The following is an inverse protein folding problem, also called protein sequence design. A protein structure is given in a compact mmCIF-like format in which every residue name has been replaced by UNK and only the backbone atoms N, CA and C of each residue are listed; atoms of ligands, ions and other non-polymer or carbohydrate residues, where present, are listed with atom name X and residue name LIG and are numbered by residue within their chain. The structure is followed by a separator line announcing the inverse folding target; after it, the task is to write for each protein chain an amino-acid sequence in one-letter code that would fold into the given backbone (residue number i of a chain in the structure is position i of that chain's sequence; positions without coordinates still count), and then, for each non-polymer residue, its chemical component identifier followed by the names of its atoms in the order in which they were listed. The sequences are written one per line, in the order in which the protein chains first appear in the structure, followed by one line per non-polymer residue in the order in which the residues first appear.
data_IF_276089106065
#
_entry.id   IF_276089106065
#
_cell.length_a   1.000
_cell.length_b   1.000
_cell.length_c   1.000
_cell.angle_alpha   90.00
_cell.angle_beta   90.00
_cell.angle_gamma   90.00
#
_symmetry.space_group_name_H-M   'P 1'
#
loop_
_entity.id
_entity.type
_entity.pdbx_description
1 polymer ?
#
# COMPACT_ATOMS: atom_id res chain seq x y z
N UNK A 1 -23.14 2.55 9.84
CA UNK A 1 -23.70 2.50 11.11
C UNK A 1 -23.03 3.62 11.58
N UNK A 2 -23.70 5.14 12.19
CA UNK A 2 -23.14 6.48 12.70
C UNK A 2 -22.79 6.64 14.50
N UNK A 3 -22.62 4.93 14.58
CA UNK A 3 -21.96 4.23 16.47
C UNK A 3 -21.10 4.56 16.54
N UNK A 4 -20.40 5.66 17.18
CA UNK A 4 -18.68 5.46 17.72
C UNK A 4 -17.95 4.46 18.28
N UNK A 5 -18.59 3.80 18.99
CA UNK A 5 -18.55 2.50 19.87
C UNK A 5 -18.45 1.64 19.04
N UNK A 6 -19.34 1.25 18.01
CA UNK A 6 -19.45 0.39 16.70
C UNK A 6 -18.22 0.57 15.30
N UNK A 7 -18.43 1.49 15.02
CA UNK A 7 -17.21 1.99 14.67
C UNK A 7 -15.35 1.95 15.08
N UNK A 8 -15.74 1.92 16.17
CA UNK A 8 -14.12 1.58 17.08
C UNK A 8 -14.05 0.23 16.96
N UNK A 9 -15.19 -0.36 17.25
CA UNK A 9 -15.04 -2.13 17.11
C UNK A 9 -14.53 -2.64 16.16
N UNK A 10 -15.48 -2.23 14.77
CA UNK A 10 -14.94 -2.61 13.70
C UNK A 10 -13.44 -2.20 13.24
N UNK A 11 -13.50 -1.06 13.60
CA UNK A 11 -11.33 -0.74 13.48
C UNK A 11 -10.78 -1.34 13.88
N UNK A 12 -11.00 -1.63 15.10
CA UNK A 12 -10.38 -2.92 16.00
C UNK A 12 -10.02 -3.93 15.53
N UNK A 13 -10.88 -4.70 14.81
CA UNK A 13 -11.19 -5.79 14.32
C UNK A 13 -10.61 -5.83 12.95
N UNK A 14 -10.71 -5.04 12.10
CA UNK A 14 -9.93 -4.20 10.40
C UNK A 14 -8.43 -4.26 11.29
N UNK A 15 -7.90 -3.84 12.58
CA UNK A 15 -6.43 -4.08 12.42
C UNK A 15 -6.30 -5.24 12.71
N UNK A 16 -7.23 -6.03 13.40
CA UNK A 16 -6.29 -7.20 13.88
C UNK A 16 -6.67 -8.26 12.12
N UNK A 17 -7.54 -8.05 11.82
CA UNK A 17 -7.71 -8.70 10.58
C UNK A 17 -6.15 -8.65 9.63
N UNK A 18 -5.97 -7.38 9.66
CA UNK A 18 -4.74 -6.64 8.72
C UNK A 18 -3.44 -7.40 9.55
N UNK A 19 -3.54 -6.91 10.85
CA UNK A 19 -2.32 -8.01 11.48
C UNK A 19 -1.93 -9.58 11.07
N UNK A 20 -3.12 -9.93 11.20
CA UNK A 20 -3.19 -11.42 10.73
C UNK A 20 -3.14 -11.63 9.43
N UNK A 21 -3.56 -11.23 8.55
CA UNK A 21 -3.27 -11.11 7.27
C UNK A 21 -2.08 -10.60 6.84
N UNK A 22 -0.87 -10.14 6.95
CA UNK A 22 0.06 -9.45 7.39
C UNK A 22 1.50 -11.15 7.91
N UNK A 23 0.75 -11.23 9.09
CA UNK A 23 1.57 -12.54 9.37
C UNK A 23 1.73 -13.46 8.80
N UNK A 24 0.27 -13.73 8.30
CA UNK A 24 0.28 -14.83 7.11
C UNK A 24 1.04 -14.58 6.24
N UNK A 25 1.19 -13.67 5.28
CA UNK A 25 2.06 -13.03 4.70
C UNK A 25 3.20 -13.22 5.10
N UNK A 26 3.94 -12.96 5.79
CA UNK A 26 5.37 -12.90 6.07
C UNK A 26 5.81 -14.69 6.36
N UNK A 27 4.74 -15.57 7.15
CA UNK A 27 4.85 -16.71 7.35
C UNK A 27 5.30 -17.78 5.70
N UNK A 28 4.44 -17.54 4.68
CA UNK A 28 4.43 -17.70 3.70
C UNK A 28 5.91 -17.80 2.77
N UNK A 29 6.48 -18.84 2.53
CA UNK A 29 7.49 -19.20 1.72
C UNK A 29 7.83 -18.97 0.53
N UNK A 30 8.15 -17.60 0.17
CA UNK A 30 8.32 -17.01 -1.09
C UNK A 30 9.74 -17.92 -1.70
N UNK A 31 9.73 -18.13 -2.86
CA UNK A 31 10.60 -19.24 -3.76
C UNK A 31 11.26 -18.01 -4.70
N UNK A 32 10.42 -16.84 -5.38
CA UNK A 32 11.24 -15.92 -6.19
C UNK A 32 10.85 -15.06 -6.33
N UNK A 33 12.22 -14.07 -6.75
CA UNK A 33 12.18 -12.99 -6.23
C UNK A 33 10.62 -11.82 -6.80
N UNK A 34 10.02 -12.59 -8.18
CA UNK A 34 8.62 -11.65 -8.19
C UNK A 34 7.68 -12.19 -7.18
N UNK A 35 7.46 -13.48 -6.68
CA UNK A 35 6.71 -13.43 -5.44
C UNK A 35 7.09 -12.93 -3.91
N UNK A 36 8.55 -12.43 -3.99
CA UNK A 36 8.97 -11.70 -2.75
C UNK A 36 8.73 -10.33 -3.23
N UNK A 37 8.89 -9.53 -4.18
CA UNK A 37 8.54 -8.45 -4.53
C UNK A 37 6.91 -8.16 -4.32
N UNK A 38 5.98 -9.02 -5.11
CA UNK A 38 4.50 -8.67 -4.96
C UNK A 38 3.87 -8.82 -3.55
N UNK A 39 4.66 -9.78 -2.84
CA UNK A 39 4.58 -9.97 -1.37
C UNK A 39 4.83 -8.09 -0.59
N UNK A 40 5.98 -8.40 -0.83
CA UNK A 40 6.13 -6.91 0.28
C UNK A 40 5.19 -5.82 -0.49
N UNK A 41 4.93 -5.49 -1.37
CA UNK A 41 3.49 -4.73 -1.94
C UNK A 41 2.73 -4.91 -1.70
N UNK A 42 2.08 -6.22 -1.75
CA UNK A 42 1.04 -6.71 -0.43
C UNK A 42 1.04 -5.86 0.85
N UNK A 43 1.99 -6.48 0.90
CA UNK A 43 2.09 -5.96 3.14
C UNK A 43 2.04 -4.40 3.00
N UNK A 44 2.96 -3.65 1.82
CA UNK A 44 2.78 -2.10 2.19
C UNK A 44 1.35 -1.32 1.95
N UNK A 45 0.39 -1.71 0.38
CA UNK A 45 -0.97 -2.10 0.74
C UNK A 45 -1.74 -2.01 2.01
N UNK A 46 -1.43 -3.00 2.61
CA UNK A 46 -2.01 -3.22 3.78
C UNK A 46 -1.39 -2.40 4.93
N UNK A 47 -0.02 -1.80 5.00
CA UNK A 47 0.33 -0.97 6.20
C UNK A 47 -0.27 0.82 5.58
N UNK A 48 -0.45 0.98 4.10
CA UNK A 48 -1.23 2.40 4.34
C UNK A 48 -2.41 2.36 4.23
N UNK A 49 -3.57 1.40 4.59
CA UNK A 49 -4.69 1.16 4.65
C UNK A 49 -5.00 1.40 6.33
N UNK A 50 -3.96 0.91 7.20
CA UNK A 50 -3.61 0.93 8.41
C UNK A 50 -3.65 2.82 8.74
N UNK A 51 -2.50 3.11 7.90
CA UNK A 51 -2.36 4.76 8.46
C UNK A 51 -3.59 5.36 8.48
N UNK A 52 -4.81 5.57 7.49
CA UNK A 52 -5.89 6.50 7.58
C UNK A 52 -6.73 5.67 8.37
N UNK A 53 -6.87 4.79 9.20
CA UNK A 53 -8.08 3.99 10.34
C UNK A 53 -6.93 4.40 11.53
N UNK A 54 -5.97 4.98 11.76
CA UNK A 54 -5.24 5.12 13.22
C UNK A 54 -5.72 7.04 13.12
N UNK A 55 -5.58 7.73 12.33
CA UNK A 55 -5.99 9.36 12.60
C UNK A 55 -7.32 9.69 12.47
N UNK A 56 -8.47 8.66 12.55
CA UNK A 56 -9.81 8.40 12.66
C UNK A 56 -10.34 8.35 14.17
N UNK A 57 -9.39 7.62 15.11
CA UNK A 57 -9.18 7.04 16.43
C UNK A 57 -8.79 8.23 17.41
N UNK A 58 -8.72 9.35 17.40
CA UNK A 58 -8.18 9.96 18.48
C UNK A 58 -9.67 10.98 18.85
N UNK A 59 -10.56 10.74 18.28
CA UNK A 59 -12.17 11.59 18.77
C UNK A 59 -12.66 10.95 19.80
N UNK A 60 -11.99 11.38 20.86
CA UNK A 60 -11.89 10.99 22.52
C UNK A 60 -13.37 10.97 23.50
N UNK A 61 -13.38 12.28 22.57
CA UNK A 61 -14.58 13.37 23.55
C UNK A 61 -16.04 12.60 23.11
N UNK A 62 -16.17 12.53 21.57
CA UNK A 62 -17.71 11.73 21.52
C UNK A 62 -17.79 10.29 22.24
N UNK A 63 -17.07 9.50 22.22
CA UNK A 63 -17.62 8.69 23.51
C UNK A 63 -18.33 8.92 24.69
N UNK A 64 -17.80 9.48 25.17
CA UNK A 64 -18.62 9.51 26.73
C UNK A 64 -20.00 10.13 26.35
N UNK A 65 -20.21 10.81 25.42
CA UNK A 65 -21.63 11.16 24.73
C UNK A 65 -22.49 10.26 24.52
N UNK A 66 -22.18 9.05 23.83
CA UNK A 66 -22.45 7.87 23.58
C UNK A 66 -22.77 7.20 24.77
N UNK A 67 -21.62 7.07 25.37
CA UNK A 67 -22.20 6.06 26.47
C UNK A 67 -23.39 6.60 27.96
N UNK A 68 -22.95 7.78 27.77
CA UNK A 68 -24.33 8.57 28.51
C UNK A 68 -26.01 8.40 27.88
N UNK A 69 -25.62 8.42 26.30
CA UNK A 69 -27.11 7.89 26.19
C UNK A 69 -27.67 6.25 26.42
N UNK A 70 -26.61 5.53 26.43
CA UNK A 70 -26.74 4.26 26.11
C UNK A 70 -27.13 3.54 28.02
N UNK A 71 -26.51 4.78 28.92
CA UNK A 71 -27.06 4.43 30.39
C UNK A 71 -28.26 5.65 30.70
N UNK A 72 -28.92 5.55 29.53
CA UNK A 72 -30.39 6.56 30.14
C UNK A 72 -31.61 5.23 30.39
N UNK A 73 -32.81 6.42 30.47
CA UNK A 73 -33.92 6.00 31.29
C UNK A 73 -34.66 4.98 30.43
N UNK A 74 -34.11 4.74 28.60
CA UNK A 74 -34.88 4.23 27.88
C UNK A 74 -33.36 2.89 27.15
N UNK A 75 -32.62 2.87 28.04
CA UNK A 75 -31.76 1.27 27.88
C UNK A 75 -32.29 0.59 26.95
N UNK A 76 -33.39 -0.16 26.81
CA UNK A 76 -33.73 -1.34 26.24
C UNK A 76 -34.48 -0.96 25.10
N UNK A 77 -34.92 0.50 24.65
CA UNK A 77 -35.12 0.42 23.33
C UNK A 77 -34.11 0.63 22.43
N UNK A 78 -33.66 1.50 23.30
CA UNK A 78 -31.83 1.82 22.19
C UNK A 78 -31.06 0.57 22.27
N UNK A 79 -31.36 -0.73 22.79
CA UNK A 79 -30.39 -1.62 22.67
C UNK A 79 -31.08 -2.52 21.50
N UNK A 80 -32.34 -2.53 21.41
CA UNK A 80 -33.18 -3.62 20.44
C UNK A 80 -33.02 -2.71 18.80
N UNK A 81 -33.34 -1.21 18.90
CA UNK A 81 -33.08 -0.64 17.70
C UNK A 81 -31.00 -1.01 17.28
N UNK A 82 -30.20 -0.71 17.93
CA UNK A 82 -28.89 -1.39 17.98
C UNK A 82 -28.99 -2.93 16.99
N UNK A 83 -29.67 -3.50 18.37
CA UNK A 83 -29.87 -4.84 17.95
C UNK A 83 -30.00 -5.07 16.28
N UNK A 84 -30.98 -4.34 16.08
CA UNK A 84 -31.91 -4.66 14.64
C UNK A 84 -30.44 -4.15 13.36
N UNK A 85 -30.13 -3.24 13.65
CA UNK A 85 -29.12 -2.60 12.68
C UNK A 85 -27.71 -3.33 12.57
N UNK A 86 -27.36 -4.02 13.94
CA UNK A 86 -26.05 -4.79 13.72
C UNK A 86 -26.65 -6.63 13.20
N UNK A 87 -28.21 -6.81 12.86
CA UNK A 87 -28.19 -8.00 12.29
C UNK A 87 -28.55 -7.57 10.81
N UNK A 88 -28.95 -6.52 10.31
CA UNK A 88 -29.37 -6.26 9.24
C UNK A 88 -28.17 -5.89 8.36
N UNK A 89 -26.85 -5.32 9.02
CA UNK A 89 -25.46 -5.23 8.54
C UNK A 89 -25.11 -6.47 8.33
N UNK A 90 -25.11 -7.71 8.97
CA UNK A 90 -24.27 -8.73 8.95
C UNK A 90 -24.94 -9.56 7.56
N UNK A 91 -26.30 -9.57 7.43
CA UNK A 91 -27.05 -10.22 6.63
C UNK A 91 -27.06 -9.37 5.66
N UNK A 92 -26.80 -8.15 5.34
CA UNK A 92 -26.52 -7.68 3.88
C UNK A 92 -24.51 -7.92 3.58
N UNK A 93 -23.84 -8.21 4.70
CA UNK A 93 -22.66 -8.37 4.47
C UNK A 93 -22.12 -9.76 5.15
N UNK A 94 -22.49 -10.45 4.58
CA UNK A 94 -22.54 -12.12 5.30
C UNK A 94 -21.04 -12.29 4.88
N UNK A 95 -19.97 -12.07 4.23
CA UNK A 95 -18.56 -12.31 4.04
C UNK A 95 -17.71 -11.16 3.41
N UNK A 96 -17.38 -10.22 4.74
CA UNK A 96 -16.38 -9.07 4.28
C UNK A 96 -15.03 -9.37 3.19
N UNK A 97 -15.23 -8.96 2.11
CA UNK A 97 -13.96 -9.36 0.88
C UNK A 97 -12.56 -9.37 1.69
N UNK A 98 -12.48 -9.29 2.16
CA UNK A 98 -10.31 -8.98 2.30
C UNK A 98 -9.93 -10.24 2.99
N UNK A 99 -10.79 -11.69 2.88
CA UNK A 99 -10.03 -13.03 3.44
C UNK A 99 -10.34 -13.64 1.65
N UNK A 100 -11.36 -12.77 1.03
CA UNK A 100 -11.49 -13.71 -0.30
C UNK A 100 -10.31 -13.39 -1.60
N UNK A 101 -9.39 -12.25 -1.51
CA UNK A 101 -8.30 -12.41 -2.31
C UNK A 101 -7.53 -13.49 -2.67
N UNK A 102 -6.98 -14.39 -1.14
CA UNK A 102 -6.43 -15.25 -1.30
C UNK A 102 -7.30 -16.92 -1.72
N UNK A 103 -8.24 -16.85 -1.32
CA UNK A 103 -9.20 -18.28 -1.77
C UNK A 103 -9.59 -17.98 -3.13
N UNK A 104 -9.26 -17.10 -3.66
CA UNK A 104 -9.13 -17.10 -5.30
C UNK A 104 -7.85 -16.86 -5.61
N UNK A 105 -7.24 -17.97 -6.31
CA UNK A 105 -5.99 -17.89 -6.61
C UNK A 105 -6.36 -17.74 -8.36
N UNK A 106 -7.07 -17.04 -9.12
CA UNK A 106 -7.34 -17.02 -10.21
C UNK A 106 -6.71 -15.39 -10.45
N UNK A 107 -6.67 -14.58 -8.73
CA UNK A 107 -6.28 -13.32 -9.19
C UNK A 107 -4.63 -12.99 -8.38
N UNK A 108 -3.87 -14.27 -7.80
CA UNK A 108 -2.32 -14.10 -7.51
C UNK A 108 -2.01 -13.80 -8.62
N UNK A 109 -2.12 -13.42 -10.05
CA UNK A 109 -1.06 -13.05 -11.26
C UNK A 109 -1.47 -11.69 -11.78
N UNK A 110 -2.70 -11.26 -10.97
CA UNK A 110 -2.16 -9.52 -11.13
C UNK A 110 -0.81 -8.99 -10.29
N UNK A 111 0.18 -8.57 -11.09
CA UNK A 111 1.51 -8.33 -11.09
C UNK A 111 1.47 -6.75 -9.86
N UNK A 112 0.92 -6.98 -9.11
CA UNK A 112 0.96 -5.63 -7.96
C UNK A 112 2.13 -3.85 -8.36
N UNK A 113 2.67 -4.59 -8.95
CA UNK A 113 3.55 -3.30 -9.95
C UNK A 113 4.23 -4.28 -11.34
N UNK A 114 4.23 -2.87 -12.21
CA UNK A 114 4.50 -2.95 -13.37
C UNK A 114 5.74 -2.66 -13.39
N UNK A 115 7.42 -3.60 -13.33
CA UNK A 115 8.19 -3.84 -13.97
C UNK A 115 8.62 -3.85 -14.80
N UNK A 116 9.37 -3.36 -15.81
CA UNK A 116 9.96 -3.63 -17.55
C UNK A 116 10.53 -4.69 -17.59
N UNK A 117 10.60 -5.49 -18.43
CA UNK A 117 11.16 -7.13 -18.38
C UNK A 117 12.25 -6.95 -17.95
N UNK A 118 13.33 -5.77 -18.57
CA UNK A 118 14.88 -5.41 -18.42
C UNK A 118 14.59 -4.95 -16.96
N UNK A 119 14.31 -4.20 -16.34
CA UNK A 119 14.27 -4.51 -14.82
C UNK A 119 14.32 -5.80 -13.71
N UNK A 120 13.54 -6.95 -14.70
CA UNK A 120 13.75 -8.55 -14.06
C UNK A 120 13.12 -8.03 -12.79
N UNK A 121 11.63 -7.37 -12.35
CA UNK A 121 11.39 -7.27 -10.86
C UNK A 121 12.31 -6.75 -10.23
N UNK A 122 13.35 -5.55 -10.68
CA UNK A 122 13.48 -4.86 -9.25
C UNK A 122 15.44 -5.84 -9.16
N UNK A 123 15.71 -6.56 -9.97
CA UNK A 123 17.03 -6.85 -10.06
C UNK A 123 18.01 -6.40 -11.24
N UNK A 124 17.63 -5.78 -11.44
CA UNK A 124 18.29 -5.05 -12.91
C UNK A 124 17.51 -3.35 -12.80
N UNK A 125 18.23 -2.14 -13.28
CA UNK A 125 17.78 -1.16 -13.46
C UNK A 125 18.70 -1.14 -14.53
N UNK A 126 17.18 -0.53 -15.81
CA UNK A 126 17.53 -0.40 -17.48
C UNK A 126 17.77 1.39 -17.66
N UNK A 127 19.60 1.80 -17.31
CA UNK A 127 20.23 2.46 -17.60
C UNK A 127 20.16 3.10 -19.20
N UNK A 128 19.54 2.08 -20.14
CA UNK A 128 19.53 2.02 -21.86
C UNK A 128 18.98 3.24 -21.97
N UNK A 129 17.72 3.15 -21.61
CA UNK A 129 16.47 4.63 -22.33
C UNK A 129 17.58 6.04 -21.23
N UNK A 130 18.63 6.06 -20.61
CA UNK A 130 19.20 7.31 -19.78
C UNK A 130 20.72 7.04 -20.97
N UNK A 131 21.51 6.25 -21.26
CA UNK A 131 22.13 6.70 -22.12
C UNK A 131 21.83 7.30 -23.66
N UNK A 132 20.43 6.82 -24.01
CA UNK A 132 20.49 6.94 -25.42
C UNK A 132 19.94 8.16 -24.86
N UNK A 133 19.60 9.49 -23.78
CA UNK A 133 19.38 10.44 -23.82
C UNK A 133 20.54 11.40 -23.72
N UNK A 134 21.50 10.43 -23.12
CA UNK A 134 22.83 11.02 -22.61
C UNK A 134 23.52 11.17 -24.06
N UNK A 135 23.38 10.41 -25.09
CA UNK A 135 24.53 10.54 -25.97
C UNK A 135 23.63 11.69 -27.21
N UNK A 136 22.29 11.79 -26.75
CA UNK A 136 22.18 13.11 -28.02
C UNK A 136 21.67 14.51 -26.88
N UNK A 137 22.49 14.58 -25.95
CA UNK A 137 22.97 15.76 -25.20
C UNK A 137 24.18 16.26 -26.23
N UNK A 138 23.89 17.83 -26.89
CA UNK A 138 25.20 18.77 -27.27
C UNK A 138 26.06 19.12 -26.50
N UNK A 139 27.14 18.59 -27.28
CA UNK A 139 28.84 19.06 -26.59
C UNK A 139 29.14 17.38 -25.73
N UNK A 140 28.59 16.71 -25.64
CA UNK A 140 28.83 15.49 -24.81
C UNK A 140 29.47 14.33 -26.33
N UNK A 141 30.60 13.81 -25.75
CA UNK A 141 31.21 12.55 -26.82
C UNK A 141 30.22 11.58 -26.56
N UNK A 142 30.15 10.94 -27.75
CA UNK A 142 29.35 9.55 -28.13
C UNK A 142 30.50 8.70 -27.32
N UNK A 143 30.16 8.36 -26.26
CA UNK A 143 31.02 7.22 -25.53
C UNK A 143 30.08 5.50 -25.38
N UNK A 144 30.40 4.57 -25.69
CA UNK A 144 29.87 3.26 -25.42
C UNK A 144 29.08 2.98 -24.23
N UNK A 145 27.86 2.17 -24.41
CA UNK A 145 27.21 2.04 -23.16
C UNK A 145 28.14 1.33 -21.58
N UNK A 146 28.91 0.85 -21.99
CA UNK A 146 29.72 0.24 -20.73
C UNK A 146 30.79 1.47 -20.49
N UNK A 147 31.48 2.36 -20.97
CA UNK A 147 31.68 3.89 -20.36
C UNK A 147 30.86 4.59 -19.79
N UNK A 148 29.54 4.75 -20.22
CA UNK A 148 29.06 5.53 -19.77
C UNK A 148 28.44 5.02 -18.45
N UNK A 149 27.91 3.31 -18.07
CA UNK A 149 28.20 2.82 -16.92
C UNK A 149 29.30 3.51 -15.91
N UNK A 150 30.06 3.13 -16.33
CA UNK A 150 31.70 3.72 -15.83
C UNK A 150 31.38 4.97 -15.03
N UNK A 151 31.15 5.91 -15.63
CA UNK A 151 31.05 7.50 -15.52
C UNK A 151 29.90 7.98 -14.71
N UNK A 152 28.65 7.22 -14.81
CA UNK A 152 27.42 7.18 -14.15
C UNK A 152 27.48 7.62 -12.68
N UNK A 153 28.00 6.52 -12.34
CA UNK A 153 28.48 6.99 -10.58
C UNK A 153 29.29 8.78 -9.97
N UNK A 154 29.88 8.92 -11.53
CA UNK A 154 30.81 10.31 -11.38
C UNK A 154 29.75 11.53 -11.74
N UNK A 155 29.36 11.66 -10.00
CA UNK A 155 28.50 13.32 -10.51
C UNK A 155 29.15 14.40 -10.26
N UNK A 156 30.09 14.45 -10.20
CA UNK A 156 31.19 15.38 -9.62
C UNK A 156 32.06 15.61 -11.11
N UNK A 157 32.37 14.90 -12.55
CA UNK A 157 33.54 15.32 -13.17
C UNK A 157 32.87 15.56 -14.60
N UNK A 158 31.33 15.45 -14.24
CA UNK A 158 30.58 15.96 -15.77
C UNK A 158 31.08 17.86 -15.34
N UNK A 159 31.49 18.70 -15.96
CA UNK A 159 31.68 20.08 -16.04
C UNK A 159 30.66 20.98 -16.24
N UNK A 160 30.83 21.84 -15.68
CA UNK A 160 29.35 22.54 -15.41
C UNK A 160 28.96 23.45 -16.61
N UNK A 161 29.77 23.46 -17.52
CA UNK A 161 29.15 23.93 -18.67
C UNK A 161 28.66 22.92 -19.71
N UNK A 162 28.44 21.79 -19.67
CA UNK A 162 27.74 21.03 -19.81
C UNK A 162 26.67 20.26 -18.95
N UNK A 163 26.43 20.82 -18.00
CA UNK A 163 25.08 21.04 -17.21
C UNK A 163 23.90 22.25 -17.44
N UNK A 164 24.24 22.26 -19.11
CA UNK A 164 22.90 22.69 -19.78
C UNK A 164 21.33 22.64 -19.71
N UNK A 165 20.54 23.68 -20.06
CA UNK A 165 18.82 23.46 -19.59
C UNK A 165 18.26 22.10 -20.14
N UNK A 166 19.20 21.40 -21.02
CA UNK A 166 18.62 20.29 -21.34
C UNK A 166 19.06 18.89 -20.41
N UNK A 167 20.65 18.70 -20.05
CA UNK A 167 21.27 17.95 -19.05
C UNK A 167 20.21 18.11 -17.77
N UNK A 168 19.49 18.94 -17.42
CA UNK A 168 18.42 19.21 -15.86
C UNK A 168 17.18 18.55 -16.51
N UNK A 169 16.58 18.01 -17.71
CA UNK A 169 15.59 17.56 -18.39
C UNK A 169 15.39 15.94 -17.63
#
# INVERSE_FOLDING_TARGET
MENILEQQRRYHEEKERLMDAKTKEMLYKKSTLREQINSDHRTRAMLDVRKTFVWSFLSDRMRRDELAAISGPNEFAEFYNRLKQIKEFHRKHPHEELMKARDNPSEEAQNLVEFTDEEGYGRYLDLHDCYLKYINLKGVEKLEYITYLSSFDQLFDIPKDRKNAEYKK
#
